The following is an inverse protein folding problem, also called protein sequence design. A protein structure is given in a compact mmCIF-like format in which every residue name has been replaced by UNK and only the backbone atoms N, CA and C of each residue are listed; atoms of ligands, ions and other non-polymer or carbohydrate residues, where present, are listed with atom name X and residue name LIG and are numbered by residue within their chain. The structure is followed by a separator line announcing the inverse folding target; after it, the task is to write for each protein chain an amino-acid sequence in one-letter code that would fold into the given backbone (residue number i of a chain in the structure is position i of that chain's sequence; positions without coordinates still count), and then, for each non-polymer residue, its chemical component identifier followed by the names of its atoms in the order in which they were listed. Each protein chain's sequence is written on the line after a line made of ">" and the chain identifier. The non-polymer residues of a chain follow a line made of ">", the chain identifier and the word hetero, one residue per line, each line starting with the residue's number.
data_IF_723480788714
#
_entry.id   IF_723480788714
#
_cell.length_a   1.000
_cell.length_b   1.000
_cell.length_c   1.000
_cell.angle_alpha   90.00
_cell.angle_beta   90.00
_cell.angle_gamma   90.00
#
_symmetry.space_group_name_H-M   'P 1'
#
loop_
_entity.id
_entity.type
_entity.pdbx_description
1 polymer ?
#
# COMPACT_ATOMS: atom_id res chain seq x y z
N UNK A 1 -13.38 7.48 20.52
CA UNK A 1 -12.69 7.66 21.75
C UNK A 1 -11.86 6.09 21.57
N UNK A 2 -10.86 5.06 21.03
CA UNK A 2 -10.34 4.37 21.16
C UNK A 2 -9.04 3.69 20.12
N UNK A 3 -8.14 4.96 20.28
CA UNK A 3 -6.80 4.50 19.82
C UNK A 3 -5.69 5.44 20.96
N UNK A 4 -5.53 5.73 22.08
CA UNK A 4 -4.63 5.91 23.07
C UNK A 4 -4.37 4.93 24.34
N UNK A 5 -4.94 3.49 24.11
CA UNK A 5 -4.91 2.80 25.14
C UNK A 5 -3.84 1.43 25.64
N UNK A 6 -2.85 1.53 24.28
CA UNK A 6 -1.68 0.53 24.43
C UNK A 6 0.08 0.77 25.08
N UNK A 7 -0.22 2.25 24.96
CA UNK A 7 1.06 3.14 25.17
C UNK A 7 1.16 3.26 27.01
N UNK A 8 0.72 2.91 27.57
CA UNK A 8 1.13 3.37 29.45
C UNK A 8 0.43 1.42 30.01
N UNK A 9 1.47 0.71 30.42
CA UNK A 9 1.80 -0.55 31.55
C UNK A 9 3.17 -0.86 31.74
N UNK A 10 4.32 -0.35 30.81
CA UNK A 10 5.52 -0.73 31.24
C UNK A 10 7.14 0.12 31.60
N UNK A 11 6.58 1.73 32.38
CA UNK A 11 7.24 2.49 32.12
C UNK A 11 8.18 2.48 33.43
N UNK A 12 8.03 1.57 34.15
CA UNK A 12 9.15 2.33 35.70
C UNK A 12 9.95 0.59 35.75
N UNK A 13 10.05 -0.10 35.21
CA UNK A 13 11.51 -0.57 35.06
C UNK A 13 12.62 -0.51 33.80
N UNK A 14 13.94 -0.14 34.10
CA UNK A 14 15.30 0.42 33.51
C UNK A 14 15.69 -1.01 32.41
N UNK A 15 14.72 -1.31 31.85
CA UNK A 15 15.52 -1.89 30.40
C UNK A 15 14.82 -1.16 28.99
N UNK A 16 15.40 -1.27 27.85
CA UNK A 16 14.68 -0.61 27.04
C UNK A 16 14.25 -1.64 26.51
N UNK A 17 13.01 -1.24 25.65
CA UNK A 17 12.10 -2.42 25.26
C UNK A 17 13.29 -3.30 23.92
N UNK A 18 12.41 -4.63 24.21
CA UNK A 18 13.82 -5.24 23.08
C UNK A 18 13.09 -5.31 21.38
N UNK A 19 12.21 -4.62 21.49
CA UNK A 19 11.52 -4.38 19.94
C UNK A 19 10.92 -2.92 19.79
N UNK A 20 11.35 -2.24 19.66
CA UNK A 20 10.67 -0.41 19.47
C UNK A 20 9.89 -0.58 18.16
N UNK A 21 8.89 -0.40 17.63
CA UNK A 21 8.18 -0.60 16.64
C UNK A 21 7.23 0.57 16.81
N UNK A 22 7.12 1.20 15.18
CA UNK A 22 6.75 2.90 14.98
C UNK A 22 5.57 2.18 14.27
N UNK A 23 4.56 1.75 14.30
CA UNK A 23 3.34 1.33 12.84
C UNK A 23 2.97 2.56 11.92
N UNK A 24 3.15 4.30 12.63
CA UNK A 24 2.48 5.44 12.02
C UNK A 24 4.27 5.47 11.06
N UNK A 25 5.34 5.27 11.26
CA UNK A 25 6.50 5.99 10.92
C UNK A 25 6.45 5.98 9.11
N UNK A 26 6.01 4.97 8.57
CA UNK A 26 5.56 4.97 7.30
C UNK A 26 4.40 6.22 6.74
N UNK A 27 3.72 6.74 7.28
CA UNK A 27 3.39 8.36 7.02
C UNK A 27 4.28 9.08 7.13
N UNK A 28 5.42 9.17 8.01
CA UNK A 28 5.88 10.47 8.18
C UNK A 28 6.88 10.78 6.90
N UNK A 29 7.15 12.03 6.58
CA UNK A 29 7.69 12.24 5.19
C UNK A 29 9.13 12.60 5.86
N UNK A 30 9.62 12.49 6.25
CA UNK A 30 11.23 12.75 6.72
C UNK A 30 11.75 11.78 7.68
N UNK A 31 11.53 10.52 7.87
CA UNK A 31 12.46 9.90 8.95
C UNK A 31 13.83 9.13 8.10
N UNK A 32 14.95 10.40 7.76
CA UNK A 32 15.83 10.48 7.26
C UNK A 32 16.66 9.30 8.24
N UNK A 33 16.34 8.34 9.35
CA UNK A 33 17.20 8.08 10.22
C UNK A 33 17.28 7.15 10.28
N UNK A 34 15.58 6.37 10.20
CA UNK A 34 14.90 5.16 9.89
C UNK A 34 14.76 4.60 8.13
N UNK A 35 15.54 3.88 7.42
CA UNK A 35 15.00 3.65 5.79
C UNK A 35 14.24 2.89 6.41
N UNK A 36 13.09 3.00 6.31
CA UNK A 36 11.71 2.35 6.43
C UNK A 36 11.03 1.33 5.16
N UNK A 37 11.83 -0.43 5.52
CA UNK A 37 11.68 -1.33 4.43
C UNK A 37 10.14 -1.80 4.34
N UNK A 38 9.31 -1.31 3.30
CA UNK A 38 8.25 -1.73 3.02
C UNK A 38 7.84 -2.25 1.93
N UNK A 39 6.84 -3.33 1.89
CA UNK A 39 5.84 -3.14 0.89
C UNK A 39 4.36 -3.22 0.69
N UNK A 40 3.95 -3.21 -0.14
CA UNK A 40 2.26 -2.27 -0.12
C UNK A 40 1.45 -3.59 -0.79
N UNK A 41 0.65 -4.00 -0.36
CA UNK A 41 -0.34 -4.96 -0.97
C UNK A 41 -1.93 -4.43 -0.85
N UNK A 42 -2.66 -4.11 -2.33
CA UNK A 42 -3.60 -4.06 -1.96
C UNK A 42 -4.24 -5.15 -2.36
N UNK A 43 -5.58 -4.86 -1.28
CA UNK A 43 -6.40 -6.23 -1.57
C UNK A 43 -7.91 -5.68 -2.22
N UNK A 44 -8.61 -6.61 -2.66
CA UNK A 44 -10.10 -6.35 -2.84
C UNK A 44 -10.85 -6.22 -1.59
N UNK A 45 -10.96 -4.79 -1.47
CA UNK A 45 -11.93 -3.81 -0.28
C UNK A 45 -12.64 -2.70 -0.74
N UNK A 46 -13.55 -2.35 0.33
CA UNK A 46 -13.83 -1.35 -0.48
C UNK A 46 -13.20 0.08 -0.53
N UNK A 47 -13.64 1.16 -2.03
CA UNK A 47 -13.29 2.05 -2.47
C UNK A 47 -12.73 3.27 -1.46
N UNK A 48 -13.56 3.46 -0.32
CA UNK A 48 -13.15 4.58 0.29
C UNK A 48 -12.08 4.12 1.63
N UNK A 49 -11.30 3.35 1.51
CA UNK A 49 -10.11 2.98 2.49
C UNK A 49 -9.27 3.71 1.60
N UNK A 50 -8.81 3.16 0.57
CA UNK A 50 -7.53 3.38 -0.15
C UNK A 50 -7.36 5.15 -0.36
N UNK A 51 -8.26 5.73 -0.64
CA UNK A 51 -8.30 7.22 -0.57
C UNK A 51 -7.70 7.67 0.55
N UNK A 52 -7.76 7.17 1.57
CA UNK A 52 -7.12 7.94 2.78
C UNK A 52 -5.86 7.80 3.10
N UNK A 53 -5.01 6.93 2.50
CA UNK A 53 -3.60 6.33 3.29
C UNK A 53 -2.62 5.73 1.96
N UNK A 54 -3.95 5.78 0.72
CA UNK A 54 -2.60 5.72 -0.23
C UNK A 54 -1.79 6.98 -0.90
N UNK A 55 -0.75 7.52 -0.62
CA UNK A 55 -0.09 8.73 -0.80
C UNK A 55 0.94 8.46 -1.67
N UNK A 56 1.19 9.98 -2.90
CA UNK A 56 2.60 9.36 -3.71
C UNK A 56 3.86 9.31 -3.18
N UNK A 57 4.30 10.13 -2.07
CA UNK A 57 5.45 9.68 -0.91
C UNK A 57 5.06 8.19 -0.67
N UNK A 58 3.83 7.30 0.17
CA UNK A 58 4.18 6.00 0.66
C UNK A 58 4.25 5.15 -0.70
N UNK A 59 3.74 5.18 -1.92
CA UNK A 59 4.06 4.81 -2.64
C UNK A 59 4.97 4.58 -2.94
N UNK A 60 5.87 5.89 -3.38
CA UNK A 60 7.28 5.82 -4.01
C UNK A 60 8.47 5.41 -3.01
N UNK A 61 8.10 5.38 -2.04
CA UNK A 61 9.26 4.75 -0.73
C UNK A 61 8.78 3.42 -0.43
N UNK A 62 8.00 2.73 -0.97
CA UNK A 62 8.03 1.16 -0.68
C UNK A 62 9.03 0.77 -1.72
N UNK A 63 9.42 -0.91 -1.11
CA UNK A 63 10.64 -1.30 -1.78
C UNK A 63 9.54 -2.38 -3.06
N UNK A 64 8.43 -2.51 -2.76
CA UNK A 64 7.64 -3.62 -3.71
C UNK A 64 6.16 -2.75 -3.51
N UNK A 65 5.21 -2.97 -4.52
CA UNK A 65 4.36 -2.68 -4.93
C UNK A 65 3.16 -3.68 -5.19
N UNK A 66 2.47 -4.51 -4.61
CA UNK A 66 1.83 -5.44 -5.58
C UNK A 66 0.01 -5.60 -4.95
N UNK A 67 -1.10 -6.05 -6.41
CA UNK A 67 -2.22 -6.14 -6.17
C UNK A 67 -2.69 -7.87 -5.50
N UNK A 68 -3.54 -8.17 -5.17
CA UNK A 68 -3.69 -9.23 -4.70
C UNK A 68 -5.06 -9.04 -5.57
N UNK A 69 -5.44 -10.30 -6.75
CA UNK A 69 -6.44 -10.31 -7.42
C UNK A 69 -7.57 -8.87 -7.78
N UNK A 70 -8.57 -8.94 -7.14
CA UNK A 70 -9.30 -8.21 -7.29
C UNK A 70 -8.85 -6.57 -6.71
N UNK A 71 -7.63 -6.95 -6.17
CA UNK A 71 -7.41 -5.54 -5.69
C UNK A 71 -6.39 -4.53 -6.66
N UNK A 72 -6.42 -5.00 -7.46
CA UNK A 72 -5.97 -4.51 -8.59
C UNK A 72 -7.35 -3.63 -8.92
N UNK A 73 -8.14 -4.02 -9.05
CA UNK A 73 -9.53 -3.24 -9.53
C UNK A 73 -9.97 -1.71 -8.50
N UNK A 74 -9.42 -1.89 -7.45
CA UNK A 74 -9.37 -0.97 -6.39
C UNK A 74 -8.24 0.17 -6.76
N UNK A 75 -6.93 -0.47 -7.38
CA UNK A 75 -5.72 0.68 -7.24
C UNK A 75 -6.16 1.10 -8.74
N UNK A 76 -7.02 0.70 -9.83
CA UNK A 76 -7.22 1.19 -11.23
C UNK A 76 -8.06 2.16 -10.91
N UNK A 77 -9.25 1.82 -10.62
CA UNK A 77 -10.27 3.00 -10.14
C UNK A 77 -9.70 4.00 -9.69
N UNK A 78 -8.60 4.07 -8.37
CA UNK A 78 -7.71 4.80 -7.74
C UNK A 78 -6.82 6.20 -8.49
N UNK A 79 -6.82 5.00 -9.51
CA UNK A 79 -5.73 5.74 -10.65
C UNK A 79 -6.17 6.43 -11.57
N UNK A 80 -7.44 6.21 -11.63
CA UNK A 80 -8.18 7.09 -12.77
C UNK A 80 -8.72 8.05 -12.04
N UNK A 81 -9.36 8.16 -10.80
CA UNK A 81 -10.30 9.31 -10.44
C UNK A 81 -8.84 10.36 -10.60
N UNK A 82 -7.38 9.88 -10.75
CA UNK A 82 -6.69 11.30 -10.68
C UNK A 82 -6.27 12.02 -11.67
N UNK A 83 -5.56 12.93 -11.83
CA UNK A 83 -5.72 13.55 -13.37
C UNK A 83 -4.76 13.13 -14.03
N UNK A 84 -4.53 12.78 -15.68
CA UNK A 84 -4.16 12.51 -16.79
C UNK A 84 -2.52 12.12 -16.53
N UNK A 85 -1.68 13.23 -15.85
CA UNK A 85 -0.73 13.32 -15.73
C UNK A 85 0.19 12.35 -14.70
N UNK A 86 -1.12 11.90 -13.63
CA UNK A 86 -0.85 11.01 -12.73
C UNK A 86 -1.06 9.60 -12.87
N UNK A 87 -1.52 9.24 -14.50
CA UNK A 87 -1.85 8.03 -14.88
C UNK A 87 -0.12 7.03 -15.17
N UNK A 88 0.07 6.26 -14.12
CA UNK A 88 0.88 4.87 -14.31
C UNK A 88 1.90 5.56 -12.73
N UNK A 89 1.62 6.52 -11.68
CA UNK A 89 2.02 6.84 -10.72
C UNK A 89 1.69 5.71 -9.59
N UNK A 90 0.69 4.94 -9.86
CA UNK A 90 0.56 3.76 -9.33
C UNK A 90 0.53 2.67 -9.94
N UNK A 91 1.61 2.13 -9.97
CA UNK A 91 1.56 0.84 -10.86
C UNK A 91 2.39 0.28 -10.23
N UNK A 92 1.57 -1.05 -9.61
CA UNK A 92 1.84 -2.65 -8.96
C UNK A 92 3.07 -3.01 -9.47
N UNK A 93 4.05 -3.25 -9.25
CA UNK A 93 5.22 -4.70 -9.59
C UNK A 93 4.86 -5.66 -9.84
N UNK A 94 3.68 -6.29 -9.57
CA UNK A 94 3.16 -7.89 -10.08
C UNK A 94 1.57 -7.14 -9.43
N UNK A 95 0.71 -8.30 -10.35
CA UNK A 95 -0.83 -8.86 -9.45
C UNK A 95 -0.74 -10.31 -9.34
N UNK A 96 -1.31 -10.59 -8.00
CA UNK A 96 -0.98 -11.86 -7.98
C UNK A 96 -2.80 -12.69 -7.09
N UNK A 97 -3.07 -13.94 -7.88
CA UNK A 97 -4.23 -14.33 -7.12
C UNK A 97 -4.73 -15.74 -8.42
N UNK A 98 -5.86 -15.89 -8.05
CA UNK A 98 -6.30 -17.44 -8.50
C UNK A 98 -7.28 -16.12 -10.01
N UNK A 99 -7.14 -15.07 -10.46
CA UNK A 99 -7.82 -14.33 -10.78
C UNK A 99 -9.55 -14.20 -11.53
N UNK A 100 -10.14 -14.92 -10.50
CA UNK A 100 -11.45 -14.48 -10.18
C UNK A 100 -12.48 -13.33 -9.79
N UNK A 101 -11.52 -12.34 -9.46
CA UNK A 101 -12.37 -11.04 -8.96
C UNK A 101 -11.60 -10.43 -9.86
N UNK A 102 -10.48 -10.15 -10.13
CA UNK A 102 -9.80 -9.09 -11.20
C UNK A 102 -10.96 -8.73 -12.96
N UNK A 103 -11.41 -7.43 -12.89
CA UNK A 103 -12.30 -7.31 -14.38
C UNK A 103 -11.04 -7.76 -15.51
N UNK A 104 -11.38 -7.90 -16.41
CA UNK A 104 -10.67 -7.96 -18.00
C UNK A 104 -10.45 -7.04 -18.49
N UNK A 105 -11.07 -5.21 -18.00
CA UNK A 105 -10.53 -4.45 -18.27
C UNK A 105 -9.41 -4.20 -17.35
N UNK A 106 -9.11 -4.57 -16.24
CA UNK A 106 -8.41 -4.03 -14.85
C UNK A 106 -7.19 -5.12 -15.64
N UNK A 107 -7.35 -6.19 -16.05
CA UNK A 107 -6.25 -7.22 -16.15
C UNK A 107 -5.51 -6.12 -18.04
N UNK A 108 -6.55 -6.15 -18.40
CA UNK A 108 -5.88 -5.34 -20.52
C UNK A 108 -5.21 -4.43 -19.74
N UNK A 109 -5.76 -3.20 -18.93
CA UNK A 109 -4.71 -1.97 -18.59
C UNK A 109 -3.46 -2.54 -18.14
N UNK A 110 -3.77 -2.97 -16.89
CA UNK A 110 -2.26 -3.55 -16.54
C UNK A 110 -0.87 -3.98 -17.52
N UNK A 111 -1.93 -5.12 -17.49
CA UNK A 111 -1.03 -6.36 -18.36
C UNK A 111 -0.53 -5.67 -19.74
N UNK A 112 -1.38 -5.22 -20.88
CA UNK A 112 -1.11 -4.61 -21.64
C UNK A 112 -0.40 -3.06 -22.39
N UNK A 113 -1.18 -2.09 -21.23
CA UNK A 113 -0.45 -0.82 -21.44
C UNK A 113 0.44 -0.73 -20.50
N UNK A 114 0.55 -1.42 -19.01
CA UNK A 114 1.49 -0.91 -18.66
C UNK A 114 2.71 -2.01 -18.21
N UNK A 115 2.41 -3.33 -19.08
CA UNK A 115 3.40 -4.35 -19.00
C UNK A 115 3.79 -5.15 -17.45
N UNK A 116 2.45 -4.84 -16.43
CA UNK A 116 2.69 -5.45 -15.41
C UNK A 116 2.55 -7.02 -15.25
N UNK A 117 3.44 -7.56 -14.34
CA UNK A 117 2.95 -9.21 -14.84
C UNK A 117 2.02 -9.81 -13.61
N UNK A 118 1.18 -10.65 -14.25
CA UNK A 118 0.44 -11.60 -13.91
C UNK A 118 1.04 -12.65 -13.17
N UNK A 119 1.16 -12.93 -11.68
CA UNK A 119 1.62 -14.11 -11.55
C UNK A 119 0.55 -15.00 -10.34
N UNK A 120 0.65 -16.32 -10.96
CA UNK A 120 -0.25 -17.25 -10.21
C UNK A 120 0.45 -17.98 -8.83
#
# INVERSE_FOLDING_TARGET
>A
MFLAMFYLKNWFNSEKPLFDHYPLSILKENDMYFPSFYGIIILNHSKSSINKWLTEPVWSRARICACADGGSNELREFTLEREEERLGRFTPDFISGDFDSISSDTKQFYEQEFNVPLVV
#
